data_IF_887225241092
#
_entry.id   IF_887225241092
#
_cell.length_a   1.000
_cell.length_b   1.000
_cell.length_c   1.000
_cell.angle_alpha   90.00
_cell.angle_beta   90.00
_cell.angle_gamma   90.00
#
_symmetry.space_group_name_H-M   'P 1'
#
loop_
_entity.id
_entity.type
_entity.pdbx_description
1 polymer ?
#
# COMPACT_ATOMS: atom_id res chain seq x y z
N UNK A 1 1.49 -15.57 -6.68
CA UNK A 1 0.31 -16.60 -6.43
C UNK A 1 0.87 -18.11 -5.70
N UNK A 2 0.00 -18.48 -4.99
CA UNK A 2 0.33 -20.19 -4.69
C UNK A 2 -1.09 -21.20 -5.59
N UNK A 3 -0.70 -21.79 -6.31
CA UNK A 3 -1.50 -22.94 -6.62
C UNK A 3 -2.60 -22.45 -7.56
N UNK A 4 -2.00 -20.98 -8.57
CA UNK A 4 -3.28 -20.47 -9.24
C UNK A 4 -3.96 -19.46 -8.25
N UNK A 5 -4.05 -19.13 -7.01
CA UNK A 5 -4.78 -18.26 -6.46
C UNK A 5 -3.82 -16.76 -5.57
N UNK A 6 -3.72 -16.08 -6.43
CA UNK A 6 -3.63 -14.50 -5.39
C UNK A 6 -3.65 -15.13 -3.97
N UNK A 7 -2.36 -14.25 -3.52
CA UNK A 7 -1.86 -14.84 -1.66
C UNK A 7 -1.77 -13.61 -1.24
N UNK A 8 -1.59 -12.85 -0.36
CA UNK A 8 -0.73 -11.99 0.69
C UNK A 8 -0.11 -12.95 1.01
N UNK A 9 1.26 -12.13 0.28
CA UNK A 9 2.75 -13.03 1.60
C UNK A 9 3.40 -11.23 2.06
N UNK A 10 4.04 -11.73 3.28
CA UNK A 10 5.00 -10.70 4.28
C UNK A 10 6.04 -11.22 4.22
N UNK A 11 7.16 -10.59 3.93
CA UNK A 11 8.60 -11.27 3.97
C UNK A 11 9.28 -11.11 4.95
N UNK A 12 9.86 -11.05 6.21
CA UNK A 12 10.82 -10.71 7.17
C UNK A 12 12.01 -10.71 6.81
N UNK A 13 12.50 -8.79 7.78
CA UNK A 13 13.99 -8.40 7.23
C UNK A 13 14.89 -9.75 8.00
N UNK A 14 15.74 -9.44 7.46
CA UNK A 14 17.01 -10.37 7.67
C UNK A 14 17.46 -9.85 9.34
N UNK A 15 17.61 -10.75 9.82
CA UNK A 15 18.07 -10.43 11.28
C UNK A 15 17.09 -9.79 11.84
N UNK A 16 16.04 -9.60 12.27
CA UNK A 16 14.52 -9.11 12.51
C UNK A 16 14.34 -10.22 13.47
N UNK A 17 14.19 -9.34 14.86
CA UNK A 17 13.83 -10.20 16.20
C UNK A 17 12.50 -10.07 16.25
N UNK A 18 11.48 -9.39 15.60
CA UNK A 18 10.35 -9.35 15.38
C UNK A 18 9.95 -9.70 14.16
N UNK A 19 8.38 -10.40 14.31
CA UNK A 19 8.08 -11.02 12.80
C UNK A 19 7.31 -9.54 12.44
N UNK A 20 7.27 -10.13 10.98
CA UNK A 20 5.85 -9.81 10.47
C UNK A 20 4.66 -10.32 9.78
N UNK A 21 3.27 -9.17 9.63
CA UNK A 21 2.01 -10.05 9.47
C UNK A 21 1.77 -9.79 7.86
N UNK A 22 1.27 -10.72 7.07
CA UNK A 22 0.57 -10.28 6.19
C UNK A 22 -0.85 -10.05 6.72
N UNK A 23 -1.24 -9.32 5.67
CA UNK A 23 -2.91 -8.60 6.08
C UNK A 23 -3.71 -8.54 4.69
N UNK A 24 -4.54 -9.67 4.44
CA UNK A 24 -5.08 -9.76 2.85
C UNK A 24 -6.72 -8.93 3.44
N UNK A 25 -7.14 -8.32 2.16
CA UNK A 25 -8.09 -7.74 1.63
C UNK A 25 -8.98 -8.61 1.06
N UNK A 26 -9.62 -9.64 1.76
CA UNK A 26 -10.66 -10.86 0.71
C UNK A 26 -12.00 -9.72 0.13
N UNK A 27 -12.45 -9.14 -1.06
CA UNK A 27 -13.67 -8.75 -1.19
C UNK A 27 -14.35 -9.45 -2.66
N UNK A 28 -16.01 -9.60 -2.56
CA UNK A 28 -16.63 -10.22 -3.19
C UNK A 28 -17.51 -9.17 -3.89
N UNK A 29 -17.21 -8.95 -5.31
CA UNK A 29 -18.67 -8.51 -6.34
C UNK A 29 -19.02 -9.48 -7.90
N UNK A 30 -19.98 -9.31 -8.27
CA UNK A 30 -20.64 -10.23 -9.19
C UNK A 30 -19.51 -9.37 -10.60
N UNK A 31 -19.52 -9.82 -11.36
CA UNK A 31 -19.24 -8.85 -12.43
C UNK A 31 -17.37 -8.30 -12.59
N UNK A 32 -16.80 -8.77 -11.45
CA UNK A 32 -15.45 -8.30 -10.84
C UNK A 32 -14.53 -9.03 -11.67
N UNK A 33 -13.09 -8.40 -12.33
CA UNK A 33 -12.19 -9.13 -12.83
C UNK A 33 -10.89 -9.08 -12.59
N UNK A 34 -10.06 -9.61 -11.86
CA UNK A 34 -8.87 -8.87 -10.97
C UNK A 34 -7.53 -9.31 -12.09
N UNK A 35 -7.00 -8.84 -12.22
CA UNK A 35 -5.37 -8.84 -13.22
C UNK A 35 -3.97 -8.47 -11.97
N UNK A 36 -3.41 -9.76 -11.99
CA UNK A 36 -2.54 -9.34 -10.73
C UNK A 36 -0.70 -8.89 -11.68
N UNK A 37 -0.22 -7.85 -11.23
CA UNK A 37 0.77 -7.52 -12.04
C UNK A 37 2.02 -6.98 -11.25
N UNK A 38 3.04 -7.99 -11.51
CA UNK A 38 4.55 -7.62 -11.18
C UNK A 38 5.25 -6.48 -11.37
N UNK A 39 5.93 -5.91 -11.09
CA UNK A 39 6.91 -5.43 -11.73
C UNK A 39 8.36 -4.59 -10.96
N UNK A 40 9.37 -4.82 -11.40
CA UNK A 40 10.68 -3.90 -11.10
C UNK A 40 11.95 -4.66 -11.46
N UNK A 41 13.35 -4.11 -10.71
CA UNK A 41 12.98 -3.48 -9.61
C UNK A 41 12.93 -1.65 -10.28
N UNK A 42 12.60 -1.20 -9.17
CA UNK A 42 12.58 0.16 -9.42
C UNK A 42 14.12 0.63 -9.76
N UNK A 43 14.01 2.04 -9.80
CA UNK A 43 15.53 2.68 -10.34
C UNK A 43 16.33 3.06 -9.11
N UNK A 44 17.51 3.40 -9.40
CA UNK A 44 18.67 3.42 -8.43
C UNK A 44 18.39 4.79 -7.92
N UNK A 45 17.42 5.67 -8.25
CA UNK A 45 17.87 7.13 -7.89
C UNK A 45 16.98 6.72 -5.97
N UNK A 46 17.55 7.61 -5.07
CA UNK A 46 16.50 7.87 -3.69
C UNK A 46 15.10 8.30 -4.36
N UNK A 47 14.23 8.12 -4.08
CA UNK A 47 12.79 8.54 -4.11
C UNK A 47 12.35 8.16 -5.81
N UNK A 48 12.95 6.94 -7.14
CA UNK A 48 12.84 6.57 -7.73
C UNK A 48 11.56 5.63 -7.54
N UNK A 49 10.54 5.97 -8.73
CA UNK A 49 9.13 4.97 -8.98
C UNK A 49 8.95 4.23 -9.81
N UNK A 50 8.48 3.27 -9.22
CA UNK A 50 8.22 2.01 -10.08
C UNK A 50 6.77 2.32 -9.90
N UNK A 51 6.02 2.35 -11.02
CA UNK A 51 4.81 2.59 -11.65
C UNK A 51 4.32 1.73 -11.95
N UNK A 52 3.08 0.79 -11.90
CA UNK A 52 2.39 -0.36 -12.24
C UNK A 52 1.01 0.32 -12.81
N UNK A 53 0.62 0.63 -13.76
CA UNK A 53 -0.54 1.18 -14.52
C UNK A 53 -1.58 0.10 -14.22
N UNK A 54 -2.75 0.11 -13.99
CA UNK A 54 -4.14 -0.64 -14.65
C UNK A 54 -4.29 0.03 -15.98
N UNK A 55 -5.12 -1.20 -16.49
CA UNK A 55 -6.15 -0.51 -18.21
C UNK A 55 -6.57 0.26 -17.28
N UNK A 56 -7.30 1.47 -18.73
CA UNK A 56 -7.74 2.31 -18.55
C UNK A 56 -9.49 2.24 -17.77
N UNK A 57 -9.73 1.05 -17.77
CA UNK A 57 -11.08 0.98 -17.20
C UNK A 57 -10.98 0.13 -15.90
N UNK A 58 -9.53 -0.29 -15.23
CA UNK A 58 -9.11 -0.51 -14.23
C UNK A 58 -8.92 0.09 -13.21
N UNK A 59 -9.03 -0.47 -11.76
CA UNK A 59 -8.48 0.18 -10.74
C UNK A 59 -7.39 -0.78 -9.57
N UNK A 60 -6.65 0.38 -9.24
CA UNK A 60 -6.05 -0.34 -8.37
C UNK A 60 -6.49 -0.93 -6.92
N UNK A 61 -6.81 -1.64 -6.72
CA UNK A 61 -7.98 -2.81 -5.24
C UNK A 61 -6.89 -3.16 -4.26
N UNK A 62 -5.50 -3.22 -4.73
CA UNK A 62 -4.19 -3.84 -3.70
C UNK A 62 -2.88 -2.99 -4.64
N UNK A 63 -1.76 -2.97 -3.54
CA UNK A 63 -1.00 -2.39 -4.59
C UNK A 63 0.46 -3.06 -2.95
N UNK A 64 1.27 -3.77 -3.20
CA UNK A 64 2.32 -4.02 -2.50
C UNK A 64 3.65 -3.50 -3.08
N UNK A 65 4.68 -3.47 -2.17
CA UNK A 65 6.13 -3.62 -2.49
C UNK A 65 7.11 -4.46 -1.75
N UNK A 66 7.87 -4.78 -2.22
CA UNK A 66 8.95 -5.70 -1.54
C UNK A 66 10.36 -5.17 -1.73
N UNK A 67 11.42 -4.92 -1.11
CA UNK A 67 12.63 -4.83 -0.82
C UNK A 67 13.56 -6.09 -0.76
N UNK A 68 14.75 -6.66 -1.64
CA UNK A 68 15.78 -7.48 -1.16
C UNK A 68 16.69 -6.40 -0.58
N UNK A 69 17.57 -6.58 0.30
CA UNK A 69 18.71 -6.06 1.15
C UNK A 69 18.55 -4.23 1.45
N UNK A 70 17.63 -4.01 1.02
CA UNK A 70 17.20 -2.30 1.39
C UNK A 70 16.23 -1.86 2.08
N UNK A 71 15.83 -0.12 2.27
CA UNK A 71 14.89 -0.03 2.62
C UNK A 71 14.42 0.56 1.48
N UNK A 72 12.82 1.18 1.57
CA UNK A 72 12.10 1.41 0.39
C UNK A 72 10.75 2.57 0.88
N UNK A 73 10.38 3.42 0.62
CA UNK A 73 9.68 4.34 1.23
C UNK A 73 7.43 3.99 1.15
N UNK A 74 7.83 2.65 0.68
CA UNK A 74 6.46 1.90 1.12
C UNK A 74 5.97 1.95 -0.30
N UNK A 75 4.36 2.10 -0.71
CA UNK A 75 3.56 2.41 -1.94
C UNK A 75 2.76 3.20 -1.46
N UNK A 76 1.95 3.64 -2.95
CA UNK A 76 0.67 4.86 -3.04
C UNK A 76 0.26 4.44 -3.81
N UNK A 77 -0.99 4.53 -4.04
CA UNK A 77 -1.98 4.21 -4.60
C UNK A 77 -2.54 5.67 -5.12
N UNK A 78 -3.12 5.76 -6.31
CA UNK A 78 -3.13 6.38 -7.58
C UNK A 78 -4.42 6.16 -7.85
N UNK A 79 -5.57 6.94 -9.05
CA UNK A 79 -6.70 6.30 -9.20
C UNK A 79 -6.30 5.06 -10.34
N UNK A 80 -5.36 5.28 -10.86
CA UNK A 80 -5.28 4.19 -12.18
C UNK A 80 -4.01 3.20 -12.28
N UNK A 81 -3.25 3.48 -10.83
CA UNK A 81 -1.68 2.87 -10.74
C UNK A 81 -1.66 2.59 -9.38
N UNK A 82 -0.67 1.87 -9.11
CA UNK A 82 -0.16 1.41 -7.87
C UNK A 82 1.09 1.91 -8.12
N UNK A 83 2.27 2.58 -6.73
CA UNK A 83 3.34 2.64 -7.26
C UNK A 83 4.32 2.43 -5.70
N UNK A 84 5.42 1.78 -6.18
CA UNK A 84 6.06 1.20 -4.71
C UNK A 84 7.48 2.68 -5.55
N UNK A 85 8.25 2.75 -3.75
CA UNK A 85 8.82 3.74 -4.17
C UNK A 85 10.59 3.40 -3.79
N UNK A 86 11.28 3.48 -3.99
CA UNK A 86 12.66 3.44 -3.58
C UNK A 86 13.32 4.60 -2.96
N UNK A 87 14.24 4.19 -1.85
CA UNK A 87 14.86 4.93 -0.87
C UNK A 87 16.30 4.78 -1.07
N UNK A 88 16.67 4.10 -2.03
CA UNK A 88 18.47 3.58 -1.69
C UNK A 88 19.03 3.65 -3.24
N UNK A 89 20.05 4.17 -3.53
CA UNK A 89 20.94 4.14 -4.31
C UNK A 89 21.36 2.61 -4.89
N UNK A 90 20.42 1.99 -5.33
CA UNK A 90 20.08 0.66 -5.63
C UNK A 90 19.07 -0.42 -6.05
N UNK A 91 19.03 -0.58 -7.17
CA UNK A 91 17.61 -0.97 -7.49
C UNK A 91 17.07 -2.47 -6.52
N UNK A 92 16.35 -2.21 -5.83
CA UNK A 92 15.88 -3.30 -4.96
C UNK A 92 14.40 -3.67 -4.90
N UNK A 93 13.57 -2.64 -4.86
CA UNK A 93 12.26 -2.54 -4.56
C UNK A 93 11.59 -2.76 -5.89
N UNK A 94 10.47 -4.03 -5.33
CA UNK A 94 9.73 -4.55 -6.74
C UNK A 94 7.93 -4.46 -5.91
N UNK A 95 7.39 -4.24 -7.15
CA UNK A 95 6.04 -4.06 -7.00
C UNK A 95 4.85 -5.14 -7.44
N UNK A 96 3.96 -4.61 -6.76
CA UNK A 96 2.66 -5.72 -7.20
C UNK A 96 1.31 -4.87 -7.07
N UNK A 97 0.41 -5.36 -8.07
CA UNK A 97 -1.01 -4.35 -8.23
C UNK A 97 -1.96 -5.72 -8.78
N UNK A 98 -2.89 -5.70 -7.39
CA UNK A 98 -4.24 -5.94 -8.17
C UNK A 98 -5.15 -5.24 -8.92
N UNK A 99 -4.85 -5.14 -9.99
CA UNK A 99 -5.66 -4.28 -11.19
C UNK A 99 -7.25 -5.03 -11.22
N UNK A 100 -8.23 -3.86 -11.16
CA UNK A 100 -9.46 -5.02 -11.12
C UNK A 100 -10.58 -3.96 -11.92
N UNK A 101 -11.53 -4.34 -12.80
CA UNK A 101 -12.73 -3.58 -13.54
C UNK A 101 -14.03 -4.93 -13.96
N UNK A 102 -15.25 -4.18 -13.83
CA UNK A 102 -16.43 -4.62 -13.85
C UNK A 102 -16.86 -4.88 -12.57
N UNK A 103 -18.19 -5.15 -12.88
CA UNK A 103 -19.24 -5.33 -11.57
C UNK A 103 -19.88 -2.86 -11.34
N UNK A 104 -19.70 -2.22 -12.33
CA UNK A 104 -19.92 -1.67 -12.43
C UNK A 104 -19.19 -0.26 -10.97
N UNK A 105 -18.23 -0.73 -10.41
CA UNK A 105 -17.80 -0.60 -9.79
C UNK A 105 -16.77 1.16 -9.84
N UNK A 106 -17.24 2.31 -9.27
CA UNK A 106 -15.96 3.61 -8.82
C UNK A 106 -15.37 3.39 -7.62
N UNK A 107 -14.04 3.85 -8.16
CA UNK A 107 -12.99 4.01 -7.33
C UNK A 107 -12.35 5.14 -6.90
N UNK A 108 -11.87 5.65 -5.83
CA UNK A 108 -11.33 6.80 -5.72
C UNK A 108 -10.01 6.42 -4.61
N UNK A 109 -8.77 6.75 -4.95
CA UNK A 109 -7.64 7.12 -3.87
C UNK A 109 -8.32 8.35 -3.04
N UNK A 110 -7.98 8.07 -1.60
CA UNK A 110 -7.95 9.12 -0.78
C UNK A 110 -6.43 9.23 0.26
N UNK A 111 -5.85 9.68 0.99
CA UNK A 111 -4.67 9.84 1.48
C UNK A 111 -4.82 10.82 2.93
N UNK A 112 -4.75 10.09 4.03
CA UNK A 112 -4.72 10.36 5.38
C UNK A 112 -3.75 11.80 4.85
N UNK A 113 -4.03 12.58 6.89
CA UNK A 113 -2.84 13.51 7.00
C UNK A 113 -1.50 12.98 7.41
N UNK A 114 -0.53 13.57 7.75
CA UNK A 114 0.98 13.02 8.03
C UNK A 114 0.67 12.55 9.89
N UNK A 115 1.00 11.08 9.90
CA UNK A 115 1.26 10.64 11.57
C UNK A 115 2.11 11.81 11.92
N UNK A 116 2.56 11.59 13.31
CA UNK A 116 3.32 12.99 14.20
C UNK A 116 4.85 12.06 14.02
N UNK A 117 5.61 12.33 14.66
CA UNK A 117 7.06 12.22 14.28
C UNK A 117 7.87 10.90 15.19
N UNK A 118 6.91 10.49 16.30
CA UNK A 118 7.89 8.83 17.20
C UNK A 118 7.20 8.01 16.55
N UNK A 119 8.36 7.50 17.11
CA UNK A 119 7.64 5.28 16.82
C UNK A 119 6.40 5.25 17.88
N UNK A 120 5.74 4.65 16.62
CA UNK A 120 4.31 4.13 16.88
C UNK A 120 3.34 5.25 16.83
N UNK A 121 3.72 6.71 15.93
CA UNK A 121 2.50 7.18 15.76
C UNK A 121 1.78 6.81 14.76
N UNK A 122 0.47 7.04 14.60
CA UNK A 122 -0.32 6.48 13.43
C UNK A 122 -0.97 7.76 12.66
N UNK A 123 -1.06 7.44 11.52
CA UNK A 123 -1.97 8.22 10.89
C UNK A 123 -3.02 6.66 10.55
N UNK A 124 -4.03 7.85 10.02
CA UNK A 124 -5.33 7.12 9.87
C UNK A 124 -6.81 7.40 8.51
N UNK A 125 -6.88 6.76 8.19
CA UNK A 125 -8.25 7.51 7.00
C UNK A 125 -8.84 6.25 7.02
N UNK A 126 -10.89 6.61 6.94
CA UNK A 126 -11.56 5.87 6.66
C UNK A 126 -11.99 6.38 5.36
N UNK A 127 -12.90 5.09 4.60
CA UNK A 127 -13.85 5.67 3.26
C UNK A 127 -14.86 6.46 3.78
N UNK A 128 -15.54 7.62 2.83
CA UNK A 128 -16.88 8.04 3.30
C UNK A 128 -17.82 7.06 3.05
N UNK A 129 -18.82 7.24 3.64
CA UNK A 129 -19.86 6.61 3.98
C UNK A 129 -20.60 6.15 2.97
N UNK A 130 -20.97 4.54 2.83
CA UNK A 130 -21.51 4.08 1.52
C UNK A 130 -20.19 4.26 0.53
N UNK A 131 -19.30 3.70 1.02
CA UNK A 131 -17.93 3.38 -0.09
C UNK A 131 -16.90 2.16 0.71
N UNK A 132 -16.28 1.36 0.59
CA UNK A 132 -15.66 -0.18 0.91
C UNK A 132 -14.59 0.51 0.69
N UNK A 133 -13.66 0.47 1.88
CA UNK A 133 -12.29 0.02 1.64
C UNK A 133 -11.79 -1.23 1.02
N UNK A 134 -10.68 -1.08 -0.18
CA UNK A 134 -10.32 -2.09 -0.50
C UNK A 134 -8.75 -2.28 -0.73
N UNK A 135 -8.12 -1.34 -0.48
CA UNK A 135 -6.90 -1.41 0.08
C UNK A 135 -6.44 -0.21 1.07
N UNK A 136 -5.00 -0.86 1.97
CA UNK A 136 -4.60 0.08 3.06
C UNK A 136 -3.10 -0.06 2.71
N UNK A 137 -2.55 1.12 2.25
CA UNK A 137 -1.05 1.32 2.04
C UNK A 137 -0.42 2.45 3.39
N UNK A 138 1.16 2.16 3.49
CA UNK A 138 1.89 3.09 3.92
C UNK A 138 2.77 3.37 3.13
N UNK A 139 2.94 5.23 3.17
CA UNK A 139 4.16 5.81 2.35
C UNK A 139 4.42 6.64 3.51
N UNK A 140 5.95 6.76 3.23
CA UNK A 140 6.58 7.71 3.72
C UNK A 140 7.99 8.07 3.25
N UNK A 141 8.47 9.51 3.49
CA UNK A 141 9.68 9.93 2.71
C UNK A 141 10.65 9.42 3.87
N UNK A 142 11.90 9.29 3.28
CA UNK A 142 13.15 8.45 3.94
C UNK A 142 12.89 6.84 4.70
N UNK A 143 11.88 6.25 3.65
CA UNK A 143 11.37 5.10 4.29
C UNK A 143 11.33 4.63 5.55
N UNK A 144 11.24 3.33 6.47
CA UNK A 144 11.18 2.99 7.78
C UNK A 144 9.20 2.87 8.15
N UNK A 145 8.82 2.74 7.69
CA UNK A 145 7.25 1.89 7.97
C UNK A 145 7.39 1.11 8.72
N UNK A 146 6.64 1.17 10.02
CA UNK A 146 6.33 -0.24 10.49
C UNK A 146 5.32 -0.74 9.77
N UNK A 147 4.42 -0.40 9.39
CA UNK A 147 3.71 -1.02 8.21
C UNK A 147 2.27 -0.05 8.39
N UNK A 148 1.21 -1.02 7.60
CA UNK A 148 -0.28 -0.55 7.50
C UNK A 148 -0.85 -1.74 7.36
N UNK A 149 -2.03 -1.57 7.96
CA UNK A 149 -3.70 -2.57 8.39
C UNK A 149 -4.69 -1.97 7.91
N UNK A 150 -5.92 -2.69 8.39
CA UNK A 150 -6.70 -2.56 8.02
C UNK A 150 -7.67 -2.94 9.67
N UNK A 151 -8.00 -2.12 9.94
CA UNK A 151 -8.78 -2.01 11.52
C UNK A 151 -10.17 -1.82 11.54
N UNK A 152 -11.18 -2.45 11.59
CA UNK A 152 -12.50 -2.04 12.03
C UNK A 152 -12.83 -1.30 13.50
N UNK A 153 -13.13 -0.08 12.74
CA UNK A 153 -13.30 1.27 13.72
C UNK A 153 -15.06 1.53 13.89
N UNK A 154 -15.59 1.56 15.34
CA UNK A 154 -17.13 1.84 14.84
C UNK A 154 -17.88 0.92 14.03
N UNK A 155 -17.68 -0.25 13.34
CA UNK A 155 -18.16 -0.75 12.14
C UNK A 155 -17.78 -0.06 10.81
N UNK A 156 -17.04 0.37 10.97
CA UNK A 156 -16.30 0.93 9.25
C UNK A 156 -14.86 0.28 9.44
N UNK A 157 -14.27 0.10 8.16
CA UNK A 157 -12.77 0.09 7.79
C UNK A 157 -12.09 1.05 8.37
N UNK A 158 -11.07 1.07 9.17
CA UNK A 158 -10.11 2.60 8.99
C UNK A 158 -8.97 1.80 8.53
N UNK A 159 -8.17 2.46 7.68
CA UNK A 159 -6.55 2.54 8.07
C UNK A 159 -5.55 3.22 8.18
N UNK A 160 -4.92 2.06 8.91
CA UNK A 160 -3.81 2.46 10.12
C UNK A 160 -2.73 2.15 9.24
N UNK A 161 -1.54 3.37 9.25
CA UNK A 161 -0.70 3.20 8.78
C UNK A 161 0.48 3.66 10.22
N UNK A 162 2.00 2.67 10.32
CA UNK A 162 2.41 3.32 11.79
C UNK A 162 3.82 3.83 11.60
N UNK A 163 4.21 4.96 12.21
CA UNK A 163 5.44 5.57 11.75
C UNK A 163 6.78 4.11 12.61
N UNK A 164 7.58 3.52 11.87
CA UNK A 164 8.47 2.84 12.57
C UNK A 164 9.77 3.66 12.75
N UNK A 165 10.34 4.76 12.80
CA UNK A 165 11.35 5.67 12.97
C UNK A 165 10.73 7.05 13.56
N UNK A 166 11.71 7.66 14.67
CA UNK A 166 11.93 8.75 14.68
C UNK A 166 12.08 9.79 13.42
N UNK A 167 10.93 10.73 13.29
CA UNK A 167 11.40 12.03 12.24
C UNK A 167 11.85 13.15 12.75
N UNK A 168 12.76 13.95 12.19
CA UNK A 168 13.41 14.70 12.56
C UNK A 168 13.17 16.50 11.88
N UNK A 169 13.35 16.84 12.29
CA UNK A 169 13.39 18.34 11.76
C UNK A 169 11.89 18.90 10.77
N UNK A 170 11.98 19.34 9.45
CA UNK A 170 10.91 18.84 8.88
C UNK A 170 10.16 17.96 7.77
N UNK A 171 11.27 16.40 8.24
CA UNK A 171 10.36 15.13 8.17
C UNK A 171 9.00 15.18 8.55
N UNK A 172 8.13 14.72 7.69
CA UNK A 172 6.79 13.97 7.91
C UNK A 172 6.79 12.57 8.39
N UNK A 173 5.74 12.78 9.18
CA UNK A 173 5.25 10.99 9.98
C UNK A 173 4.93 10.59 8.63
N UNK A 174 4.13 9.24 8.88
CA UNK A 174 3.86 8.39 7.62
C UNK A 174 2.74 9.03 7.42
N UNK A 175 1.99 8.57 6.05
CA UNK A 175 1.08 8.80 5.50
C UNK A 175 -0.10 7.62 5.70
N UNK A 176 -1.28 7.13 5.30
CA UNK A 176 -1.96 5.88 4.58
C UNK A 176 -2.58 6.49 3.79
N UNK A 177 -2.14 5.50 2.59
CA UNK A 177 -3.04 5.40 1.60
C UNK A 177 -4.47 4.91 1.03
N UNK A 178 -5.10 5.02 0.50
CA UNK A 178 -6.89 3.80 0.78
C UNK A 178 -7.08 4.13 -0.68
N UNK A 179 -7.21 2.80 -1.26
CA UNK A 179 -8.48 2.83 -2.65
C UNK A 179 -10.21 2.63 -1.76
N UNK A 180 -11.02 3.54 -1.89
CA UNK A 180 -12.40 3.45 -1.58
C UNK A 180 -13.59 3.39 -2.91
N UNK A 181 -14.21 2.16 -2.72
CA UNK A 181 -14.89 1.92 -4.03
C UNK A 181 -16.33 2.00 -3.24
N UNK A 182 -17.14 1.96 -4.43
CA UNK A 182 -18.07 1.72 -4.32
C UNK A 182 -19.23 1.28 -5.75
N UNK A 183 -20.81 1.15 -5.85
CA UNK A 183 -21.46 0.61 -6.81
C UNK A 183 -22.31 1.91 -7.48
#
# INVERSE_FOLDING_TARGET
MTNGKPVCQAINGAGSSIGTQAVARCCSLSGLSCTYKSAGPAGIGVDDQLVIPCASDGHPLGCAATSWLSTFDGTIFTNTSCIAQNDEPRPTVYGSAACCKGGNIKCSTLVSAPSGHNVGDKASIACPSGQVMTGCNVFTENAKAAGAYIEAQNGADTCIAVNGYPRFGPEKGVQAYITCCHV
#
